data_IF_344046479967
#
_entry.id   IF_344046479967
#
_cell.length_a   1.000
_cell.length_b   1.000
_cell.length_c   1.000
_cell.angle_alpha   90.00
_cell.angle_beta   90.00
_cell.angle_gamma   90.00
#
_symmetry.space_group_name_H-M   'P 1'
#
loop_
_entity.id
_entity.type
_entity.pdbx_description
1 polymer ?
#
# COMPACT_ATOMS: atom_id res chain seq x y z
N UNK A 1 -14.54 10.84 8.72
CA UNK A 1 -13.96 9.82 9.48
C UNK A 1 -13.79 8.41 8.90
N UNK A 2 -12.69 7.89 9.13
CA UNK A 2 -12.29 6.44 8.27
C UNK A 2 -13.50 5.76 7.96
N UNK A 3 -14.78 5.75 8.96
CA UNK A 3 -16.51 5.56 8.47
C UNK A 3 -16.42 5.89 7.14
N UNK A 4 -16.57 6.66 6.75
CA UNK A 4 -16.85 7.43 5.65
C UNK A 4 -16.06 7.15 4.34
N UNK A 5 -14.85 6.59 4.48
CA UNK A 5 -13.78 6.51 3.62
C UNK A 5 -13.79 5.15 3.12
N UNK A 6 -13.92 4.20 4.20
CA UNK A 6 -14.07 2.61 4.30
C UNK A 6 -15.57 2.34 3.21
N UNK A 7 -16.80 3.43 3.53
CA UNK A 7 -17.73 2.99 2.67
C UNK A 7 -17.28 3.49 1.34
N UNK A 8 -17.11 4.63 0.83
CA UNK A 8 -16.82 5.21 -0.06
C UNK A 8 -15.79 4.32 -1.18
N UNK A 9 -15.03 3.92 -0.20
CA UNK A 9 -13.79 2.85 -1.00
C UNK A 9 -14.97 1.46 -1.52
N UNK A 10 -15.55 1.10 -0.87
CA UNK A 10 -16.54 -0.13 -1.16
C UNK A 10 -17.49 0.59 -2.58
N UNK A 11 -17.94 1.87 -2.34
CA UNK A 11 -19.07 2.25 -3.50
C UNK A 11 -18.10 2.27 -4.47
N UNK A 12 -16.96 3.07 -4.54
CA UNK A 12 -16.10 3.08 -6.18
C UNK A 12 -16.09 1.86 -6.52
N UNK A 13 -15.51 0.37 -5.71
CA UNK A 13 -15.72 -0.55 -5.84
C UNK A 13 -16.60 -0.87 -7.08
N UNK A 14 -17.30 -0.96 -6.40
CA UNK A 14 -19.27 -1.80 -7.22
C UNK A 14 -19.52 -1.54 -8.07
N UNK A 15 -19.06 0.34 -8.84
CA UNK A 15 -19.56 0.56 -9.44
C UNK A 15 -18.58 1.12 -10.57
N UNK A 16 -17.28 -0.05 -10.32
CA UNK A 16 -15.65 0.18 -11.21
C UNK A 16 -16.07 -0.75 -12.07
N UNK A 17 -16.87 -2.11 -10.99
CA UNK A 17 -17.18 -3.45 -11.18
C UNK A 17 -18.22 -3.45 -12.43
N UNK A 18 -18.93 -2.63 -12.20
CA UNK A 18 -20.33 -2.58 -13.03
C UNK A 18 -20.01 -1.49 -14.56
N UNK A 19 -18.92 -1.24 -14.63
CA UNK A 19 -17.68 -0.28 -15.80
C UNK A 19 -18.58 1.65 -15.44
N UNK A 20 -18.71 1.56 -14.68
CA UNK A 20 -19.38 3.41 -14.18
C UNK A 20 -17.64 3.99 -13.59
N UNK A 21 -16.52 3.66 -14.08
CA UNK A 21 -15.52 4.20 -13.21
C UNK A 21 -14.23 3.34 -13.44
N UNK A 22 -13.32 3.73 -12.78
CA UNK A 22 -11.88 3.10 -12.33
C UNK A 22 -11.78 3.06 -10.82
N UNK A 23 -11.22 1.69 -10.51
CA UNK A 23 -10.52 1.66 -9.09
C UNK A 23 -10.09 2.95 -8.82
N UNK A 24 -10.60 3.20 -7.18
CA UNK A 24 -9.78 4.88 -6.97
C UNK A 24 -8.34 4.15 -6.48
N UNK A 25 -7.76 3.08 -5.91
CA UNK A 25 -6.53 2.54 -5.88
C UNK A 25 -6.30 1.24 -6.88
N UNK A 26 -4.97 1.31 -7.52
CA UNK A 26 -5.04 -0.20 -8.06
C UNK A 26 -3.94 -0.92 -7.37
N UNK A 27 -4.01 -2.19 -7.63
CA UNK A 27 -3.60 -3.37 -6.67
C UNK A 27 -2.01 -3.03 -6.48
N UNK A 28 -1.06 -2.47 -7.29
CA UNK A 28 0.38 -1.75 -6.49
C UNK A 28 -0.05 -1.01 -5.48
N UNK A 29 -0.42 -0.46 -5.21
CA UNK A 29 -0.89 0.57 -4.31
C UNK A 29 -0.81 -0.05 -2.95
N UNK A 30 -1.70 -1.05 -3.16
CA UNK A 30 -1.67 -2.01 -1.90
C UNK A 30 -0.51 -2.40 -1.60
N UNK A 31 0.51 -3.42 -2.46
CA UNK A 31 1.80 -3.85 -2.61
C UNK A 31 2.51 -3.01 -2.06
N UNK A 32 2.45 -1.62 -2.44
CA UNK A 32 3.43 -0.94 -2.02
C UNK A 32 3.08 -0.31 -0.65
N UNK A 33 2.02 -0.29 0.01
CA UNK A 33 1.76 -0.25 1.53
C UNK A 33 2.46 -1.60 1.88
N UNK A 34 1.79 -2.51 1.58
CA UNK A 34 2.46 -4.04 2.25
C UNK A 34 4.04 -3.83 2.47
N UNK A 35 4.49 -3.47 1.43
CA UNK A 35 5.98 -3.20 1.45
C UNK A 35 6.58 -2.22 2.18
N UNK A 36 6.23 -1.42 2.70
CA UNK A 36 6.81 -0.75 4.09
C UNK A 36 6.13 -1.09 5.03
N UNK A 37 5.29 -1.54 5.43
CA UNK A 37 5.36 -2.03 6.47
C UNK A 37 5.92 -3.60 6.96
N UNK A 38 6.53 -3.80 6.10
CA UNK A 38 7.62 -5.28 6.40
C UNK A 38 8.80 -4.05 6.24
N UNK A 39 9.30 -3.61 5.61
CA UNK A 39 10.60 -2.68 6.07
C UNK A 39 10.47 -2.10 7.77
N UNK A 40 9.32 -1.43 8.16
CA UNK A 40 8.93 -1.14 9.48
C UNK A 40 9.47 -2.04 10.71
N UNK A 41 8.72 -3.11 10.19
CA UNK A 41 8.90 -4.34 11.06
C UNK A 41 10.52 -4.63 11.03
N UNK A 42 11.43 -5.39 9.51
CA UNK A 42 12.51 -5.52 9.48
C UNK A 42 13.41 -3.87 10.35
N UNK A 43 13.49 -2.56 9.89
CA UNK A 43 13.92 -1.64 10.83
C UNK A 43 13.93 -1.32 12.20
N UNK A 44 12.69 -2.32 12.79
CA UNK A 44 12.24 -2.23 14.34
C UNK A 44 12.92 -3.30 15.22
N UNK A 45 12.80 -4.87 14.56
CA UNK A 45 13.75 -5.48 14.67
C UNK A 45 15.50 -5.97 14.88
N UNK A 46 15.97 -5.40 13.86
CA UNK A 46 17.48 -4.78 13.81
C UNK A 46 17.83 -3.32 14.45
N UNK A 47 16.82 -2.70 14.57
CA UNK A 47 17.27 -0.95 15.15
C UNK A 47 18.57 -0.38 14.13
N UNK A 48 17.79 -0.35 13.07
CA UNK A 48 18.51 0.32 12.14
C UNK A 48 17.49 0.85 10.86
N UNK A 49 18.28 1.95 10.60
CA UNK A 49 17.09 2.48 9.15
C UNK A 49 17.37 1.55 7.69
N UNK A 50 16.23 1.61 7.05
CA UNK A 50 16.17 1.00 5.60
C UNK A 50 15.93 1.74 4.74
N UNK A 51 16.77 1.49 3.61
CA UNK A 51 16.63 1.92 2.11
C UNK A 51 15.89 0.55 1.45
N UNK A 52 14.94 1.60 0.58
CA UNK A 52 14.10 0.51 -0.29
C UNK A 52 14.40 1.08 -1.62
N UNK A 53 15.10 0.12 -1.89
CA UNK A 53 15.34 0.12 -3.74
C UNK A 53 13.59 -0.51 -4.88
N UNK A 54 13.16 0.16 -5.36
CA UNK A 54 11.81 0.01 -6.01
C UNK A 54 12.08 -0.80 -7.38
N UNK A 55 13.18 -0.62 -7.84
CA UNK A 55 13.36 -0.92 -9.14
C UNK A 55 14.11 -2.19 -9.26
N UNK A 56 14.72 -2.45 -8.09
CA UNK A 56 16.03 -3.34 -7.98
C UNK A 56 14.80 -4.39 -7.00
N UNK A 57 13.66 -4.06 -6.14
CA UNK A 57 12.66 -4.47 -5.46
C UNK A 57 13.54 -5.23 -4.19
N UNK A 58 14.68 -4.18 -3.79
CA UNK A 58 15.87 -4.68 -2.65
C UNK A 58 15.67 -3.56 -1.67
N UNK A 59 16.04 -3.74 -0.04
CA UNK A 59 16.11 -3.13 0.72
C UNK A 59 17.76 -3.62 1.58
N UNK A 60 18.10 -2.63 1.56
CA UNK A 60 19.62 -2.14 2.71
C UNK A 60 19.17 -1.92 3.99
N UNK A 61 19.99 -2.30 5.07
CA UNK A 61 20.40 -1.61 6.65
C UNK A 61 20.94 -0.44 6.37
N UNK A 62 20.82 0.79 6.82
CA UNK A 62 22.44 2.16 7.14
C UNK A 62 23.26 1.20 8.23
#
# INVERSE_FOLDING_TARGET
>A
GEQDGAINHFKNFIEAVRGNGSVIAPPTIGQQAAVSGHMATLSFKNQKKIFWDEKGEKYRFT
#
